data_IF_530595276928
#
_entry.id   IF_530595276928
#
_cell.length_a   1.000
_cell.length_b   1.000
_cell.length_c   1.000
_cell.angle_alpha   90.00
_cell.angle_beta   90.00
_cell.angle_gamma   90.00
#
_symmetry.space_group_name_H-M   'P 1'
#
loop_
_entity.id
_entity.type
_entity.pdbx_description
1 polymer ?
#
# COMPACT_ATOMS: atom_id res chain seq x y z
N UNK A 1 -75.05 13.17 -23.46
CA UNK A 1 -73.99 12.13 -23.17
C UNK A 1 -72.77 12.15 -24.04
N UNK A 2 -71.96 12.84 -23.35
CA UNK A 2 -70.84 11.64 -22.86
C UNK A 2 -69.93 11.32 -23.84
N UNK A 3 -68.19 11.66 -23.77
CA UNK A 3 -66.96 10.73 -23.71
C UNK A 3 -66.49 11.79 -24.81
N UNK A 4 -65.01 11.85 -24.61
CA UNK A 4 -63.97 11.75 -23.69
C UNK A 4 -62.75 12.56 -23.76
N UNK A 5 -62.58 13.58 -22.73
CA UNK A 5 -61.28 13.43 -22.79
C UNK A 5 -60.10 13.05 -23.55
N UNK A 6 -58.31 13.50 -22.93
CA UNK A 6 -57.27 14.33 -23.11
C UNK A 6 -56.59 13.78 -24.27
N UNK A 7 -55.09 14.47 -24.44
CA UNK A 7 -54.04 14.32 -24.02
C UNK A 7 -52.99 15.92 -24.87
N UNK A 8 -52.43 16.91 -24.33
CA UNK A 8 -51.99 18.14 -24.57
C UNK A 8 -50.52 17.87 -24.49
N UNK A 9 -49.84 18.29 -25.92
CA UNK A 9 -48.21 18.31 -25.67
C UNK A 9 -47.77 19.36 -26.23
N UNK A 10 -47.24 20.48 -24.99
CA UNK A 10 -46.82 21.52 -24.96
C UNK A 10 -45.41 21.63 -24.32
N UNK A 11 -44.29 21.91 -24.88
CA UNK A 11 -43.35 22.85 -24.68
C UNK A 11 -42.29 22.85 -25.21
N UNK A 12 -41.85 24.09 -25.93
CA UNK A 12 -40.69 25.05 -26.23
C UNK A 12 -39.85 25.70 -25.26
N UNK A 13 -38.82 25.30 -25.31
CA UNK A 13 -37.46 26.46 -24.72
C UNK A 13 -36.58 26.61 -25.78
N UNK A 14 -36.55 28.45 -25.09
CA UNK A 14 -35.74 28.91 -25.85
C UNK A 14 -34.17 28.90 -25.31
N UNK A 15 -32.75 29.11 -26.39
CA UNK A 15 -31.55 29.11 -25.59
C UNK A 15 -31.20 30.15 -25.21
N UNK A 16 -30.20 30.42 -24.07
CA UNK A 16 -29.34 31.47 -23.05
C UNK A 16 -28.38 30.97 -23.51
N UNK A 17 -27.21 32.01 -23.63
CA UNK A 17 -25.94 31.98 -23.86
C UNK A 17 -24.77 33.05 -22.85
N UNK A 18 -23.77 31.73 -22.30
CA UNK A 18 -22.91 32.91 -21.50
C UNK A 18 -22.76 32.33 -19.79
N UNK A 19 -21.84 31.63 -20.11
CA UNK A 19 -20.89 31.67 -18.67
C UNK A 19 -20.06 30.98 -18.75
N UNK A 20 -18.44 31.31 -19.29
CA UNK A 20 -17.14 30.21 -19.14
C UNK A 20 -17.22 30.51 -17.85
N UNK A 21 -17.10 29.78 -16.94
CA UNK A 21 -16.54 29.34 -15.72
C UNK A 21 -15.01 28.79 -16.48
N UNK A 22 -13.95 29.40 -16.53
CA UNK A 22 -13.00 28.98 -16.00
C UNK A 22 -12.47 27.81 -14.58
N UNK A 23 -12.44 26.79 -15.50
CA UNK A 23 -12.45 26.11 -13.86
C UNK A 23 -10.81 25.88 -13.41
N UNK A 24 -10.64 26.59 -12.37
CA UNK A 24 -9.19 26.79 -11.71
C UNK A 24 -8.59 25.68 -11.38
N UNK A 25 -7.49 25.47 -12.41
CA UNK A 25 -6.25 24.47 -11.95
C UNK A 25 -5.82 24.38 -10.41
N UNK A 26 -7.10 24.47 -9.34
CA UNK A 26 -6.48 23.96 -8.15
C UNK A 26 -5.18 23.04 -8.10
N UNK A 27 -3.97 23.69 -7.73
CA UNK A 27 -3.07 22.69 -7.35
C UNK A 27 -3.02 21.45 -7.02
N UNK A 28 -3.22 20.65 -7.91
CA UNK A 28 -3.01 18.98 -7.65
C UNK A 28 -1.77 18.74 -7.65
N UNK A 29 -1.12 19.16 -6.21
CA UNK A 29 0.28 18.98 -5.98
C UNK A 29 0.29 18.99 -4.25
N UNK A 30 -0.58 18.31 -4.05
CA UNK A 30 -0.89 17.99 -2.46
C UNK A 30 -0.74 16.38 -2.96
N UNK A 31 0.47 16.17 -2.24
CA UNK A 31 0.38 14.58 -2.14
C UNK A 31 -0.41 13.63 -1.27
N UNK A 32 -1.07 13.08 -1.73
CA UNK A 32 -2.41 12.38 -0.82
C UNK A 32 -1.88 11.80 0.28
N UNK A 33 -2.44 11.82 1.49
CA UNK A 33 -1.49 11.31 3.06
C UNK A 33 -2.06 10.02 3.06
N UNK A 34 -1.38 9.11 3.23
CA UNK A 34 -2.01 7.42 3.32
C UNK A 34 -1.53 7.13 5.20
N UNK A 35 -2.08 6.40 5.59
CA UNK A 35 -1.97 5.46 6.42
C UNK A 35 -1.43 4.27 6.92
N UNK A 36 -0.83 3.32 7.28
CA UNK A 36 -0.20 1.98 7.18
C UNK A 36 -0.28 1.22 8.37
N UNK A 37 -1.31 -0.51 8.53
CA UNK A 37 -0.88 -1.04 9.53
C UNK A 37 0.20 -1.95 9.09
N UNK A 38 1.21 -1.92 9.59
CA UNK A 38 2.34 -3.02 9.17
C UNK A 38 2.55 -4.36 10.39
N UNK A 39 1.77 -5.88 9.48
CA UNK A 39 1.62 -6.83 10.70
C UNK A 39 3.35 -7.86 10.64
N UNK A 40 4.06 -7.91 11.38
CA UNK A 40 4.88 -9.50 11.45
C UNK A 40 4.78 -10.15 11.51
N UNK A 41 4.23 -11.26 11.15
CA UNK A 41 3.99 -12.99 11.33
C UNK A 41 5.50 -14.09 11.29
N UNK A 42 5.76 -15.02 12.15
CA UNK A 42 6.61 -15.54 11.66
C UNK A 42 6.30 -16.71 10.74
N UNK A 43 6.77 -16.65 9.54
CA UNK A 43 6.18 -18.07 8.56
C UNK A 43 7.13 -19.36 9.38
N UNK A 44 6.70 -20.14 9.97
CA UNK A 44 6.76 -21.68 9.87
C UNK A 44 7.46 -21.84 9.32
N UNK A 45 7.24 -21.98 8.45
CA UNK A 45 7.40 -23.26 6.70
C UNK A 45 8.91 -22.87 6.24
N UNK A 46 8.91 -21.07 6.20
CA UNK A 46 10.58 -20.49 5.64
C UNK A 46 11.77 -19.99 6.70
N UNK A 47 10.80 -19.91 7.91
CA UNK A 47 11.54 -19.52 9.32
C UNK A 47 12.28 -18.58 9.09
N UNK A 48 11.45 -17.14 8.70
CA UNK A 48 11.54 -15.57 8.51
C UNK A 48 10.09 -14.92 8.44
N UNK A 49 10.89 -13.82 8.92
CA UNK A 49 9.30 -12.94 9.17
C UNK A 49 8.63 -12.41 7.52
N UNK A 50 7.27 -12.39 8.13
CA UNK A 50 6.76 -12.14 6.73
C UNK A 50 5.94 -10.70 6.92
N UNK A 51 6.05 -9.99 6.17
CA UNK A 51 5.36 -8.69 6.28
C UNK A 51 4.02 -8.41 5.93
N UNK A 52 2.98 -8.13 6.19
CA UNK A 52 1.62 -7.53 5.90
C UNK A 52 1.28 -6.35 5.77
N UNK A 53 0.86 -5.94 4.68
CA UNK A 53 -0.18 -4.44 4.28
C UNK A 53 -1.34 -4.07 5.06
N UNK A 54 -1.93 -2.87 5.75
CA UNK A 54 -3.61 -2.86 5.59
C UNK A 54 -3.10 -1.39 5.47
N UNK A 55 -3.50 -0.47 4.22
CA UNK A 55 -3.58 1.14 4.24
C UNK A 55 -4.68 1.76 4.42
N UNK A 56 -4.69 2.90 4.48
CA UNK A 56 -6.32 3.66 4.59
C UNK A 56 -5.86 4.92 3.87
N UNK A 57 -6.88 5.70 3.71
CA UNK A 57 -6.82 7.01 2.99
C UNK A 57 -6.81 7.53 3.91
N UNK A 58 -6.67 9.53 3.60
CA UNK A 58 -6.74 10.61 4.63
C UNK A 58 -7.80 10.49 5.52
N UNK A 59 -9.17 9.47 5.60
CA UNK A 59 -10.21 9.72 6.14
C UNK A 59 -10.33 8.61 7.10
N UNK A 60 -8.80 7.52 6.80
CA UNK A 60 -8.92 6.07 7.86
C UNK A 60 -9.89 5.34 7.10
N UNK A 61 -10.51 4.96 5.79
CA UNK A 61 -10.74 4.23 5.37
C UNK A 61 -10.13 3.42 4.45
N UNK A 62 -10.42 2.17 4.51
CA UNK A 62 -9.28 1.27 3.67
C UNK A 62 -9.18 1.39 2.71
N UNK A 63 -7.81 1.29 2.05
CA UNK A 63 -7.36 1.02 0.53
C UNK A 63 -7.31 0.22 -0.12
N UNK A 64 -7.97 0.17 -1.55
CA UNK A 64 -8.02 -0.36 -2.35
C UNK A 64 -6.37 -1.22 -2.72
N UNK A 65 -6.70 -2.69 -3.05
CA UNK A 65 -5.42 -3.09 -3.49
C UNK A 65 -4.73 -2.32 -4.44
N UNK A 66 -4.99 -1.58 -5.58
CA UNK A 66 -4.72 -1.25 -6.25
C UNK A 66 -4.04 -0.18 -6.17
N UNK A 67 -4.38 0.76 -5.41
CA UNK A 67 -4.08 1.87 -4.31
C UNK A 67 -2.52 1.41 -3.63
N UNK A 68 -2.75 0.27 -2.84
CA UNK A 68 -1.39 -0.37 -2.21
C UNK A 68 -0.49 -0.74 -3.15
N UNK A 69 -0.76 -0.87 -4.16
CA UNK A 69 0.50 -1.18 -5.06
C UNK A 69 0.87 -0.19 -5.59
N UNK A 70 0.29 1.30 -5.32
CA UNK A 70 1.48 2.52 -6.07
C UNK A 70 2.60 2.71 -4.84
N UNK A 71 2.09 2.34 -3.21
CA UNK A 71 3.21 2.33 -2.81
C UNK A 71 4.41 1.43 -2.34
N UNK A 72 4.35 0.31 -3.14
CA UNK A 72 5.40 -0.78 -3.54
C UNK A 72 6.17 -0.77 -4.58
N UNK A 73 7.54 -0.66 -4.58
CA UNK A 73 8.50 -0.69 -5.55
C UNK A 73 8.06 -1.70 -6.53
N UNK A 74 7.80 -1.14 -7.75
CA UNK A 74 7.39 -1.99 -9.29
C UNK A 74 8.71 -2.85 -9.34
N UNK A 75 9.84 -2.45 -9.09
CA UNK A 75 10.93 -4.23 -9.08
C UNK A 75 10.09 -5.18 -8.40
N UNK A 76 9.69 -5.11 -6.85
CA UNK A 76 9.20 -5.91 -5.73
C UNK A 76 7.80 -6.44 -5.87
N UNK A 77 6.96 -5.26 -6.56
CA UNK A 77 5.46 -5.81 -6.74
C UNK A 77 5.16 -6.71 -7.69
N UNK A 78 5.88 -6.95 -8.53
CA UNK A 78 5.22 -8.52 -9.48
C UNK A 78 5.92 -9.64 -9.39
N UNK A 79 6.73 -9.42 -8.43
CA UNK A 79 8.18 -10.65 -7.79
C UNK A 79 7.97 -11.36 -6.37
N UNK A 80 7.74 -10.34 -5.56
CA UNK A 80 7.69 -11.00 -4.10
C UNK A 80 6.41 -10.20 -3.05
N UNK A 81 5.72 -9.71 -4.23
CA UNK A 81 3.98 -9.34 -3.29
C UNK A 81 3.25 -9.88 -3.59
N UNK A 82 2.24 -10.75 -3.05
CA UNK A 82 0.93 -11.60 -3.20
C UNK A 82 -0.06 -11.00 -2.50
N UNK A 83 -1.28 -11.00 -2.77
CA UNK A 83 -2.68 -11.58 -2.23
C UNK A 83 -2.84 -12.57 -1.22
N UNK A 84 -2.59 -12.60 0.02
CA UNK A 84 -3.36 -13.87 1.00
C UNK A 84 -3.96 -13.39 2.04
N UNK A 85 -5.07 -14.69 2.41
CA UNK A 85 -5.36 -13.98 4.04
C UNK A 85 -4.37 -14.28 5.18
N UNK A 86 -4.20 -13.32 5.66
CA UNK A 86 -3.45 -12.95 7.12
C UNK A 86 -3.48 -14.03 7.69
N UNK A 87 -3.17 -15.32 8.61
CA UNK A 87 -3.12 -16.68 9.49
C UNK A 87 -3.77 -15.86 10.71
N UNK A 88 -3.88 -14.63 11.03
CA UNK A 88 -3.82 -14.32 12.50
C UNK A 88 -5.20 -13.58 12.66
N UNK A 89 -5.52 -13.01 11.46
CA UNK A 89 -6.55 -11.88 10.86
C UNK A 89 -7.76 -12.57 9.93
N UNK A 90 -8.61 -13.46 10.61
CA UNK A 90 -9.41 -13.77 10.17
C UNK A 90 -11.05 -13.13 9.77
N UNK A 91 -11.55 -12.88 8.16
CA UNK A 91 -12.09 -12.05 7.88
C UNK A 91 -12.23 -10.61 7.06
N UNK A 92 -10.81 -9.91 7.16
CA UNK A 92 -10.06 -8.90 6.90
C UNK A 92 -10.17 -9.07 5.16
N UNK A 93 -10.16 -10.30 4.68
CA UNK A 93 -10.19 -10.54 3.36
C UNK A 93 -8.53 -10.59 2.77
N UNK A 94 -8.50 -10.57 1.68
CA UNK A 94 -7.11 -10.89 1.45
C UNK A 94 -6.10 -9.17 1.35
N UNK A 95 -4.70 -9.75 1.38
CA UNK A 95 -4.54 -8.38 1.86
C UNK A 95 -2.84 -8.06 1.44
N UNK A 96 -2.12 -7.77 0.69
CA UNK A 96 -0.84 -7.57 0.01
C UNK A 96 -0.02 -8.00 1.27
N UNK A 97 0.80 -8.86 0.75
CA UNK A 97 1.99 -9.57 1.57
C UNK A 97 3.21 -9.66 1.33
N UNK A 98 4.48 -9.34 1.70
CA UNK A 98 5.59 -9.60 0.83
C UNK A 98 6.22 -10.94 1.67
N UNK A 99 6.39 -11.95 0.32
CA UNK A 99 6.31 -13.57 0.24
C UNK A 99 7.62 -13.73 0.74
N UNK A 100 7.87 -14.56 1.84
CA UNK A 100 9.30 -15.11 2.39
C UNK A 100 10.23 -15.82 1.86
N UNK A 101 9.55 -16.49 0.82
CA UNK A 101 10.62 -18.05 0.05
C UNK A 101 12.33 -17.08 -0.55
N UNK A 102 12.42 -15.62 -0.57
CA UNK A 102 13.76 -15.09 -0.53
C UNK A 102 14.40 -14.45 0.35
N UNK A 103 13.06 -14.51 1.40
CA UNK A 103 14.13 -13.64 2.97
C UNK A 103 15.26 -14.22 3.60
N UNK A 104 15.45 -15.30 3.66
CA UNK A 104 16.90 -15.89 3.98
C UNK A 104 17.83 -15.82 3.06
N UNK A 105 17.67 -16.15 1.73
CA UNK A 105 18.73 -15.80 0.51
C UNK A 105 19.14 -14.15 0.92
N UNK A 106 18.21 -12.95 1.03
CA UNK A 106 18.79 -11.88 0.66
C UNK A 106 19.12 -11.47 2.30
N UNK A 107 18.63 -12.02 3.65
CA UNK A 107 19.39 -11.90 5.47
C UNK A 107 20.38 -12.25 4.99
N UNK A 108 20.83 -13.41 4.53
CA UNK A 108 22.47 -14.27 4.69
C UNK A 108 23.35 -12.94 4.01
N UNK A 109 22.94 -12.60 2.82
CA UNK A 109 23.70 -11.45 1.97
C UNK A 109 24.02 -10.05 3.15
N UNK A 110 23.02 -9.74 3.52
CA UNK A 110 23.26 -8.54 4.80
C UNK A 110 23.69 -8.78 5.92
N UNK A 111 23.28 -10.02 6.02
CA UNK A 111 24.32 -10.42 7.35
C UNK A 111 26.01 -10.77 7.17
N UNK A 112 26.17 -10.74 6.02
CA UNK A 112 27.46 -11.49 5.50
C UNK A 112 27.91 -10.36 5.31
N UNK A 113 27.20 -9.28 4.50
CA UNK A 113 28.29 -7.86 4.16
C UNK A 113 28.74 -7.01 5.18
N UNK A 114 27.56 -6.81 6.74
CA UNK A 114 28.03 -6.76 7.96
C UNK A 114 28.53 -7.19 8.31
N UNK A 115 28.85 -8.42 8.46
CA UNK A 115 30.03 -9.49 9.14
C UNK A 115 31.74 -8.61 8.29
N UNK A 116 31.51 -8.35 6.89
CA UNK A 116 32.64 -8.31 6.40
C UNK A 116 33.18 -7.02 6.66
N UNK A 117 32.60 -6.28 7.06
CA UNK A 117 32.52 -4.34 7.59
C UNK A 117 32.68 -4.49 9.38
N UNK A 118 33.21 -6.02 9.86
CA UNK A 118 34.22 -6.18 11.03
C UNK A 118 32.57 -5.55 12.21
N UNK A 119 31.62 -5.34 11.92
CA UNK A 119 30.29 -5.65 12.74
C UNK A 119 30.01 -6.76 13.18
N UNK A 120 29.92 -6.91 14.38
CA UNK A 120 28.82 -8.51 15.05
C UNK A 120 27.50 -8.08 15.06
N UNK A 121 26.76 -8.67 15.01
CA UNK A 121 25.47 -9.16 14.49
C UNK A 121 24.91 -10.34 15.63
N UNK A 122 24.37 -9.60 16.03
CA UNK A 122 22.78 -10.70 16.80
C UNK A 122 21.91 -10.74 16.65
N UNK A 123 21.24 -11.97 17.04
CA UNK A 123 20.04 -12.30 16.38
C UNK A 123 18.91 -11.45 17.09
N UNK A 124 18.80 -10.49 17.82
CA UNK A 124 17.69 -9.62 18.22
C UNK A 124 17.71 -8.38 17.21
N UNK A 125 19.03 -8.07 16.29
CA UNK A 125 19.44 -7.22 15.44
C UNK A 125 18.52 -7.77 13.90
N UNK A 126 17.64 -9.07 13.81
CA UNK A 126 17.55 -9.48 12.70
C UNK A 126 16.60 -8.73 12.03
N UNK A 127 15.03 -8.33 13.28
CA UNK A 127 13.99 -7.87 12.43
C UNK A 127 14.59 -6.38 12.11
N UNK A 128 15.73 -5.73 12.60
CA UNK A 128 16.20 -4.44 12.19
C UNK A 128 16.59 -4.40 11.30
N UNK A 129 17.32 -5.43 10.96
CA UNK A 129 17.88 -5.54 9.42
C UNK A 129 16.98 -6.10 8.21
N UNK A 130 15.93 -6.92 8.81
CA UNK A 130 14.78 -7.38 7.90
C UNK A 130 13.57 -5.42 7.54
N UNK A 131 13.04 -4.93 8.25
CA UNK A 131 12.88 -3.81 8.61
C UNK A 131 14.06 -2.73 7.42
N UNK A 132 15.00 -2.70 7.15
CA UNK A 132 15.94 -2.07 6.67
C UNK A 132 16.04 -2.72 5.05
N UNK A 133 15.58 -3.54 5.05
CA UNK A 133 15.76 -5.09 3.51
C UNK A 133 14.06 -4.07 3.18
N UNK A 134 12.82 -4.05 3.92
CA UNK A 134 11.48 -3.70 3.93
C UNK A 134 11.77 -2.35 3.29
N UNK A 135 12.23 -1.42 3.54
CA UNK A 135 12.03 -0.39 2.77
C UNK A 135 12.67 -0.11 1.56
N UNK A 136 13.49 -1.09 0.91
CA UNK A 136 13.56 -0.89 -0.68
C UNK A 136 12.52 -1.51 -1.26
N UNK A 137 11.30 -2.45 -0.74
CA UNK A 137 10.25 -3.29 -1.20
C UNK A 137 9.29 -1.92 -0.99
N UNK A 138 9.10 -1.11 0.16
CA UNK A 138 7.69 0.11 0.48
C UNK A 138 8.47 1.25 0.77
N UNK A 139 9.04 2.18 -0.54
CA UNK A 139 9.99 3.19 -0.28
C UNK A 139 9.06 4.49 0.10
N UNK A 140 7.99 4.49 0.15
CA UNK A 140 7.22 5.77 0.58
C UNK A 140 6.42 5.32 1.72
N UNK A 141 6.33 4.56 2.28
CA UNK A 141 5.94 4.13 3.64
C UNK A 141 7.08 4.27 4.40
N UNK A 142 6.58 5.24 5.45
CA UNK A 142 7.28 5.94 6.79
C UNK A 142 7.26 4.92 8.13
N UNK A 143 7.90 4.12 8.47
CA UNK A 143 7.88 3.22 9.76
C UNK A 143 9.36 3.46 10.21
N UNK A 144 9.02 3.24 11.89
CA UNK A 144 10.31 3.09 12.31
C UNK A 144 11.41 2.44 12.74
N UNK A 145 12.75 2.00 11.79
CA UNK A 145 13.42 1.08 12.13
C UNK A 145 14.46 1.22 12.64
N UNK A 146 14.66 2.43 13.33
CA UNK A 146 16.01 2.89 14.17
C UNK A 146 16.79 1.98 14.59
N UNK A 147 17.77 1.58 14.32
CA UNK A 147 19.47 1.82 15.07
C UNK A 147 20.73 3.10 13.75
N UNK A 148 21.01 3.27 14.13
CA UNK A 148 22.19 4.16 13.48
C UNK A 148 23.45 2.52 13.05
N UNK A 149 23.16 2.14 11.91
CA UNK A 149 23.53 1.07 11.05
C UNK A 149 24.69 2.20 10.27
N UNK A 150 25.58 2.63 11.07
CA UNK A 150 26.63 3.59 10.10
C UNK A 150 27.54 2.19 9.12
N UNK A 151 26.28 2.15 8.17
CA UNK A 151 26.81 0.72 6.95
C UNK A 151 28.04 1.43 6.48
#
# INVERSE_FOLDING_TARGET
>A
MINNDPLEASTIAKPSAGASTTDETVGQNTLATRTYDLNITYDKYYQTPRLWLTGYDEHHKPLSVEKMYEDISQDHAKKTVTMEQHPHLPGTGPMPSIHPCRHADVMKKLIQMVAESGKELEVHMYIMIFLKFVQAVIPTIDYDYTRQFNL
#
